data_IF_465894137827
#
_entry.id   IF_465894137827
#
_cell.length_a   1.000
_cell.length_b   1.000
_cell.length_c   1.000
_cell.angle_alpha   90.00
_cell.angle_beta   90.00
_cell.angle_gamma   90.00
#
_symmetry.space_group_name_H-M   'P 1'
#
loop_
_entity.id
_entity.type
_entity.pdbx_description
1 polymer ?
#
# COMPACT_ATOMS: atom_id res chain seq x y z
N UNK A 1 -11.12 -21.47 -1.67
CA UNK A 1 -11.91 -21.10 -0.47
C UNK A 1 -10.97 -19.47 -1.04
N UNK A 2 -11.67 -18.59 -1.21
CA UNK A 2 -11.49 -17.35 -1.88
C UNK A 2 -11.08 -16.34 -0.48
N UNK A 3 -9.62 -16.51 0.15
CA UNK A 3 -9.41 -15.32 1.41
C UNK A 3 -9.87 -14.08 0.97
N UNK A 4 -10.68 -14.06 2.38
CA UNK A 4 -11.65 -12.83 2.47
C UNK A 4 -10.29 -11.45 2.85
N UNK A 5 -8.85 -12.08 2.70
CA UNK A 5 -8.05 -11.14 3.48
C UNK A 5 -8.01 -9.94 2.35
N UNK A 6 -7.94 -10.09 1.39
CA UNK A 6 -8.17 -8.60 0.14
C UNK A 6 -9.05 -7.59 0.91
N UNK A 7 -10.64 -7.46 1.59
CA UNK A 7 -11.21 -6.36 1.96
C UNK A 7 -10.75 -5.80 2.75
N UNK A 8 -10.00 -6.46 3.76
CA UNK A 8 -9.29 -5.80 5.02
C UNK A 8 -7.57 -5.07 4.63
N UNK A 9 -7.26 -5.63 3.97
CA UNK A 9 -6.04 -4.84 3.36
C UNK A 9 -5.83 -3.93 2.22
N UNK A 10 -7.44 -4.11 1.47
CA UNK A 10 -7.94 -2.43 1.06
C UNK A 10 -7.93 -1.40 1.70
N UNK A 11 -8.76 -1.64 2.84
CA UNK A 11 -9.21 -0.81 3.41
C UNK A 11 -7.84 -0.15 4.25
N UNK A 12 -6.87 -0.79 4.96
CA UNK A 12 -4.94 -0.39 5.54
C UNK A 12 -4.67 0.31 4.51
N UNK A 13 -4.64 -0.10 3.23
CA UNK A 13 -3.56 0.58 2.28
C UNK A 13 -4.75 2.31 1.88
N UNK A 14 -5.51 2.20 1.62
CA UNK A 14 -6.34 3.50 1.25
C UNK A 14 -5.93 4.08 2.76
N UNK A 15 -6.44 4.32 3.87
CA UNK A 15 -6.07 4.66 5.17
C UNK A 15 -4.32 5.27 4.68
N UNK A 16 -3.67 4.60 4.06
CA UNK A 16 -2.30 4.63 4.30
C UNK A 16 -1.86 5.94 2.96
N UNK A 17 -2.73 5.60 2.23
CA UNK A 17 -2.86 6.45 1.12
C UNK A 17 -3.06 8.09 1.38
N UNK A 18 -4.16 8.39 1.89
CA UNK A 18 -4.83 9.51 2.27
C UNK A 18 -3.84 10.02 3.80
N UNK A 19 -2.79 9.37 4.26
CA UNK A 19 -1.89 9.91 5.06
C UNK A 19 -0.86 10.46 4.38
N UNK A 20 -0.24 9.53 3.46
CA UNK A 20 0.31 10.52 2.39
C UNK A 20 0.14 11.57 1.51
N UNK A 21 -0.86 11.76 1.50
CA UNK A 21 -1.57 12.24 0.55
C UNK A 21 -1.80 13.93 1.51
N UNK A 22 -1.83 13.73 3.13
CA UNK A 22 -2.24 14.66 3.94
C UNK A 22 -0.32 15.19 4.15
N UNK A 23 0.14 14.46 4.60
CA UNK A 23 2.07 14.34 4.69
C UNK A 23 2.55 15.64 3.97
N UNK A 24 2.05 15.10 2.33
CA UNK A 24 2.72 16.12 1.21
C UNK A 24 1.62 17.52 1.02
N UNK A 25 0.33 17.52 1.49
CA UNK A 25 -0.32 18.69 1.76
C UNK A 25 0.46 20.01 3.32
N UNK A 26 0.62 19.54 4.16
CA UNK A 26 1.60 19.73 5.19
C UNK A 26 2.43 19.28 6.03
N UNK A 27 3.62 19.83 5.10
CA UNK A 27 5.26 19.12 5.53
C UNK A 27 5.62 19.28 6.92
N UNK A 28 4.98 20.13 7.67
CA UNK A 28 5.19 20.37 9.05
C UNK A 28 4.50 19.38 9.80
N UNK A 29 3.91 18.49 9.61
CA UNK A 29 3.11 17.48 10.39
C UNK A 29 4.23 16.34 10.54
N UNK A 30 4.15 15.44 11.89
CA UNK A 30 5.05 15.01 11.74
C UNK A 30 4.22 13.22 11.78
N UNK A 31 5.29 12.70 10.96
CA UNK A 31 4.85 11.37 10.92
C UNK A 31 4.61 10.20 12.04
N UNK A 32 4.50 10.84 13.49
CA UNK A 32 3.59 10.11 14.29
C UNK A 32 2.50 10.32 14.52
N UNK A 33 2.35 12.10 14.70
CA UNK A 33 0.78 12.18 14.54
C UNK A 33 -0.40 11.93 12.94
N UNK A 34 0.78 11.61 12.12
CA UNK A 34 -0.02 11.52 11.23
C UNK A 34 -0.34 10.16 11.14
N UNK A 35 0.55 8.93 11.83
CA UNK A 35 0.19 7.97 12.15
C UNK A 35 -1.72 7.59 13.02
N UNK A 36 -1.08 8.85 13.92
CA UNK A 36 -2.16 8.23 14.89
C UNK A 36 -3.55 9.03 14.74
N UNK A 37 -3.48 9.82 13.92
CA UNK A 37 -4.75 10.55 12.96
C UNK A 37 -5.45 9.35 12.21
N UNK A 38 -5.09 8.94 11.41
CA UNK A 38 -5.17 7.81 10.27
C UNK A 38 -5.44 6.32 11.09
N UNK A 39 -4.85 6.24 12.16
CA UNK A 39 -4.70 4.33 12.80
C UNK A 39 -4.18 3.70 11.81
N UNK A 40 -2.93 4.26 11.63
CA UNK A 40 -1.75 3.06 11.02
C UNK A 40 -0.63 2.95 11.84
N UNK A 41 0.22 1.91 11.47
CA UNK A 41 0.99 2.06 12.12
C UNK A 41 2.26 3.11 11.60
N UNK A 42 2.88 3.60 12.14
CA UNK A 42 4.17 4.52 12.02
C UNK A 42 5.20 3.80 11.46
N UNK A 43 5.39 2.38 11.69
CA UNK A 43 6.70 2.12 10.55
C UNK A 43 6.14 2.09 9.34
N UNK A 44 4.82 1.12 9.28
CA UNK A 44 4.57 1.34 7.64
C UNK A 44 4.45 2.47 7.08
N UNK A 45 4.04 3.41 7.81
CA UNK A 45 3.35 4.85 6.82
C UNK A 45 4.59 5.32 6.61
N UNK A 46 6.11 5.08 7.17
CA UNK A 46 7.46 5.86 6.73
C UNK A 46 8.17 5.26 6.12
N UNK A 47 7.50 3.65 5.75
CA UNK A 47 8.10 2.70 4.62
C UNK A 47 7.37 3.29 3.39
N UNK A 48 6.13 3.72 3.15
CA UNK A 48 5.64 3.99 2.24
C UNK A 48 6.08 5.49 1.82
N UNK A 49 6.64 6.41 2.74
CA UNK A 49 6.90 7.85 2.47
C UNK A 49 8.52 7.47 1.91
N UNK A 50 8.68 6.16 2.33
CA UNK A 50 10.53 6.31 1.20
C UNK A 50 10.12 5.63 0.00
N UNK A 51 8.90 5.40 -0.41
CA UNK A 51 8.53 4.91 -1.54
C UNK A 51 8.49 3.33 -1.88
N UNK A 52 8.08 2.34 -0.79
CA UNK A 52 8.06 1.17 -1.05
C UNK A 52 6.60 0.75 -1.30
N UNK A 53 6.53 0.02 -2.35
CA UNK A 53 5.31 -0.38 -2.88
C UNK A 53 4.56 -1.43 -1.92
N UNK A 54 3.57 -1.85 -1.49
CA UNK A 54 2.99 -2.73 -0.94
C UNK A 54 3.34 -4.45 -1.70
N UNK A 55 3.40 -5.49 -1.09
CA UNK A 55 3.76 -6.67 -1.16
C UNK A 55 3.18 -7.36 -2.24
N UNK A 56 1.36 -6.80 -2.25
CA UNK A 56 0.35 -6.74 -3.36
C UNK A 56 1.08 -6.29 -4.94
N UNK A 57 1.46 -5.71 -5.39
CA UNK A 57 2.11 -4.45 -6.05
C UNK A 57 3.36 -5.26 -6.57
N UNK A 58 4.50 -5.47 -5.89
CA UNK A 58 5.60 -6.08 -6.13
C UNK A 58 5.05 -7.33 -6.76
N UNK A 59 6.02 -7.43 -7.77
CA UNK A 59 5.91 -9.02 -8.69
C UNK A 59 6.97 -10.16 -7.80
N UNK A 60 6.38 -10.63 -7.55
CA UNK A 60 7.39 -12.56 -7.14
C UNK A 60 8.32 -12.35 -8.19
N UNK A 61 9.18 -12.79 -7.43
CA UNK A 61 10.77 -12.55 -8.02
C UNK A 61 10.81 -14.56 -8.77
N UNK A 62 9.89 -14.66 -8.31
CA UNK A 62 9.56 -16.39 -8.77
C UNK A 62 8.18 -16.30 -10.11
N UNK A 63 7.72 -14.76 -10.90
CA UNK A 63 7.02 -14.63 -11.64
C UNK A 63 7.68 -15.14 -12.88
N UNK A 64 7.15 -16.34 -13.83
CA UNK A 64 7.30 -16.63 -15.08
C UNK A 64 6.83 -15.75 -15.98
N UNK A 65 6.01 -15.34 -15.89
CA UNK A 65 4.86 -15.24 -17.08
C UNK A 65 4.67 -13.45 -16.62
N UNK A 66 4.96 -12.52 -17.87
CA UNK A 66 5.13 -10.94 -17.92
C UNK A 66 3.72 -10.99 -17.71
N UNK A 67 3.06 -9.63 -17.35
CA UNK A 67 1.70 -8.97 -17.16
C UNK A 67 1.01 -9.26 -18.34
N UNK A 68 1.54 -8.82 -19.38
CA UNK A 68 0.49 -8.97 -20.49
C UNK A 68 0.18 -10.59 -20.82
N UNK A 69 1.17 -11.58 -20.82
CA UNK A 69 0.49 -12.68 -20.22
C UNK A 69 0.16 -13.35 -19.90
N UNK A 70 -0.26 -13.10 -18.57
CA UNK A 70 -1.16 -13.10 -17.80
C UNK A 70 -2.68 -12.50 -17.78
N UNK A 71 -2.50 -11.51 -18.70
CA UNK A 71 -3.42 -10.85 -18.94
C UNK A 71 -4.32 -11.84 -20.05
N UNK A 72 -3.63 -11.97 -20.79
CA UNK A 72 -4.08 -13.07 -22.22
C UNK A 72 -4.55 -14.19 -22.00
N UNK A 73 -4.14 -14.69 -21.04
CA UNK A 73 -4.84 -16.05 -20.24
C UNK A 73 -6.57 -15.77 -19.51
N UNK A 74 -6.67 -14.76 -19.22
CA UNK A 74 -8.23 -14.07 -18.51
C UNK A 74 -9.07 -13.47 -19.39
N UNK A 75 -8.46 -13.23 -20.90
CA UNK A 75 -9.40 -13.14 -21.91
C UNK A 75 -9.38 -14.30 -22.87
#
# INVERSE_FOLDING_TARGET
MPRQQRSIRTSCEGRLSLAIASYRNNPKQSVRALAAAYDVPKSTLQTRLQGVQPRSEIPSTRRKLLPIEEQSLVQ
#
